data_IF_335638556031
#
_entry.id   IF_335638556031
#
_cell.length_a   1.000
_cell.length_b   1.000
_cell.length_c   1.000
_cell.angle_alpha   90.00
_cell.angle_beta   90.00
_cell.angle_gamma   90.00
#
_symmetry.space_group_name_H-M   'P 1'
#
loop_
_entity.id
_entity.type
_entity.pdbx_description
1 polymer ?
2 non-polymer ?
3 non-polymer ?
4 non-polymer ?
#
# COMPACT_ATOMS: atom_id res chain seq x y z
N UNK A 1 -5.04 31.60 11.96
CA UNK A 1 -4.88 30.84 10.72
C UNK A 1 -5.16 29.37 10.98
N UNK A 2 -6.02 28.80 10.14
CA UNK A 2 -6.34 27.38 10.22
C UNK A 2 -6.77 26.90 8.83
N UNK A 3 -7.12 25.63 8.74
CA UNK A 3 -7.62 25.05 7.51
C UNK A 3 -9.14 25.24 7.47
N UNK A 4 -9.66 25.44 6.27
CA UNK A 4 -11.12 25.60 6.17
C UNK A 4 -11.69 24.24 6.51
N UNK A 5 -10.94 23.19 6.22
CA UNK A 5 -11.39 21.81 6.54
C UNK A 5 -10.18 20.92 6.77
N UNK A 6 -10.13 20.26 7.90
CA UNK A 6 -9.11 19.28 8.24
C UNK A 6 -9.75 17.90 8.29
N UNK A 7 -9.76 17.16 7.19
CA UNK A 7 -10.09 15.74 7.29
C UNK A 7 -8.87 14.99 7.83
N UNK A 8 -9.16 13.82 8.38
CA UNK A 8 -8.12 12.90 8.83
C UNK A 8 -8.00 11.79 7.80
N UNK A 9 -6.81 11.66 7.22
CA UNK A 9 -6.53 10.61 6.24
C UNK A 9 -5.95 9.40 6.97
N UNK A 10 -6.70 8.30 6.98
CA UNK A 10 -6.30 7.11 7.73
C UNK A 10 -6.04 5.93 6.81
N UNK A 11 -4.80 5.58 6.57
CA UNK A 11 -4.50 4.33 5.87
C UNK A 11 -5.35 3.17 6.35
N UNK A 12 -5.91 2.41 5.40
CA UNK A 12 -6.71 1.25 5.72
C UNK A 12 -5.83 0.09 6.19
N UNK A 13 -6.50 -0.97 6.67
CA UNK A 13 -5.89 -2.19 7.20
C UNK A 13 -4.58 -1.90 7.93
N UNK A 14 -4.67 -1.05 8.95
CA UNK A 14 -3.51 -0.68 9.75
C UNK A 14 -3.16 -1.75 10.77
N UNK A 15 -1.89 -1.73 11.13
CA UNK A 15 -1.19 -2.66 12.03
C UNK A 15 -1.11 -1.98 13.39
N UNK A 16 -0.14 -2.39 14.23
CA UNK A 16 0.02 -2.00 15.61
C UNK A 16 -1.15 -2.47 16.44
N UNK A 17 -1.20 -1.96 17.65
CA UNK A 17 -2.34 -2.23 18.52
C UNK A 17 -3.34 -1.09 18.50
N UNK A 18 -4.59 -1.42 18.77
CA UNK A 18 -5.68 -0.49 18.89
C UNK A 18 -6.15 -0.41 20.35
N UNK A 19 -6.82 0.67 20.75
CA UNK A 19 -7.18 1.77 19.85
C UNK A 19 -5.97 2.57 19.45
N UNK A 20 -6.21 3.50 18.54
CA UNK A 20 -5.17 4.35 18.01
C UNK A 20 -5.66 5.77 18.12
N UNK A 21 -4.79 6.67 18.50
CA UNK A 21 -5.21 8.06 18.67
C UNK A 21 -5.12 8.74 17.33
N UNK A 22 -6.15 9.44 16.89
CA UNK A 22 -6.04 10.16 15.60
C UNK A 22 -5.72 11.63 15.63
N UNK A 23 -6.64 12.45 16.09
CA UNK A 23 -6.33 13.83 16.53
C UNK A 23 -6.99 14.08 17.88
N UNK A 24 -6.85 15.28 18.41
CA UNK A 24 -7.50 15.62 19.67
C UNK A 24 -8.42 16.82 19.50
N UNK A 25 -9.66 16.70 19.96
CA UNK A 25 -10.60 17.82 20.00
C UNK A 25 -10.22 18.81 21.10
N UNK A 26 -10.60 20.05 20.88
CA UNK A 26 -10.46 21.12 21.89
C UNK A 26 -11.44 22.22 21.56
N UNK A 27 -12.09 22.78 22.57
CA UNK A 27 -13.07 23.86 22.41
C UNK A 27 -12.51 25.17 22.96
N UNK A 28 -12.60 26.17 22.09
CA UNK A 28 -12.14 27.53 22.43
C UNK A 28 -13.27 27.97 23.32
N UNK A 29 -13.62 27.23 24.40
CA UNK A 29 -14.35 27.57 25.62
C UNK A 29 -14.01 26.64 26.79
N UNK A 30 -12.73 26.26 26.92
CA UNK A 30 -12.30 25.26 27.89
C UNK A 30 -11.50 25.82 29.07
N UNK A 31 -11.28 27.13 29.02
CA UNK A 31 -10.56 27.88 30.07
C UNK A 31 -11.65 28.36 31.03
N UNK A 32 -12.76 27.61 31.01
CA UNK A 32 -13.94 27.89 31.85
C UNK A 32 -14.13 26.68 32.73
N UNK A 33 -15.04 25.78 32.34
CA UNK A 33 -15.32 24.57 33.15
C UNK A 33 -14.48 23.41 32.62
N UNK A 34 -14.75 22.21 33.15
CA UNK A 34 -14.11 21.01 32.63
C UNK A 34 -15.09 20.45 31.60
N UNK A 35 -14.70 20.51 30.31
CA UNK A 35 -15.55 20.02 29.22
C UNK A 35 -15.43 18.51 29.10
N UNK A 36 -16.44 17.89 28.51
CA UNK A 36 -16.46 16.44 28.36
C UNK A 36 -16.94 16.12 26.95
N UNK A 37 -16.18 15.29 26.24
CA UNK A 37 -16.30 15.13 24.80
C UNK A 37 -16.96 13.81 24.42
N UNK A 38 -17.86 13.87 23.45
CA UNK A 38 -18.56 12.71 22.96
C UNK A 38 -18.53 12.74 21.44
N UNK A 39 -19.21 11.79 20.81
CA UNK A 39 -19.03 11.58 19.39
C UNK A 39 -20.24 10.83 18.84
N UNK A 40 -20.74 11.28 17.68
CA UNK A 40 -21.94 10.71 17.05
C UNK A 40 -21.73 10.55 15.55
N UNK A 41 -22.67 9.85 14.92
CA UNK A 41 -22.63 9.63 13.49
C UNK A 41 -22.43 8.17 13.17
N UNK A 42 -22.66 7.79 11.91
CA UNK A 42 -22.38 6.39 11.51
C UNK A 42 -20.90 6.09 11.58
N UNK A 43 -20.58 4.92 12.13
CA UNK A 43 -19.25 4.62 12.59
C UNK A 43 -19.03 4.90 14.07
N UNK A 44 -19.91 5.66 14.70
CA UNK A 44 -19.81 6.00 16.12
C UNK A 44 -21.00 5.49 16.91
N UNK A 45 -22.22 5.99 16.63
CA UNK A 45 -23.44 5.45 17.24
C UNK A 45 -24.42 4.85 16.23
N UNK A 46 -24.27 5.11 14.92
CA UNK A 46 -25.05 4.42 13.91
C UNK A 46 -24.27 3.17 13.48
N UNK A 47 -24.79 2.35 12.57
CA UNK A 47 -23.98 1.26 12.02
C UNK A 47 -22.94 1.82 11.06
N UNK A 48 -21.72 1.26 11.06
CA UNK A 48 -21.33 0.19 11.97
C UNK A 48 -20.94 0.76 13.33
N UNK A 49 -21.55 0.28 14.41
CA UNK A 49 -21.41 0.92 15.72
C UNK A 49 -20.03 0.66 16.31
N UNK A 50 -19.33 1.73 16.68
CA UNK A 50 -18.15 1.62 17.51
C UNK A 50 -16.81 1.59 16.80
N UNK A 51 -16.73 2.06 15.55
CA UNK A 51 -15.43 2.08 14.86
C UNK A 51 -14.57 3.25 15.36
N UNK A 52 -15.19 4.34 15.77
CA UNK A 52 -14.50 5.48 16.38
C UNK A 52 -15.09 5.73 17.77
N UNK A 53 -14.34 6.43 18.60
CA UNK A 53 -14.77 6.79 19.95
C UNK A 53 -13.85 7.88 20.46
N UNK A 54 -14.32 8.67 21.40
CA UNK A 54 -13.42 9.74 21.90
C UNK A 54 -13.40 9.64 23.42
N UNK A 55 -12.22 9.80 24.03
CA UNK A 55 -12.06 9.79 25.50
C UNK A 55 -12.78 11.02 26.01
N UNK A 56 -13.74 10.85 26.93
CA UNK A 56 -14.61 11.97 27.29
C UNK A 56 -13.83 13.13 27.92
N UNK A 57 -12.81 12.84 28.72
CA UNK A 57 -12.09 13.88 29.44
C UNK A 57 -10.78 14.31 28.78
N UNK A 58 -10.47 13.81 27.59
CA UNK A 58 -9.30 14.27 26.86
C UNK A 58 -9.64 14.89 25.51
N UNK A 59 -10.64 14.38 24.82
CA UNK A 59 -10.91 14.79 23.45
C UNK A 59 -10.19 13.99 22.38
N UNK A 60 -9.29 13.07 22.76
CA UNK A 60 -8.60 12.23 21.80
C UNK A 60 -9.61 11.38 21.02
N UNK A 61 -9.51 11.44 19.69
CA UNK A 61 -10.39 10.68 18.82
C UNK A 61 -9.70 9.36 18.49
N UNK A 62 -10.28 8.25 18.94
CA UNK A 62 -9.66 6.94 18.83
C UNK A 62 -10.30 6.12 17.72
N UNK A 63 -9.46 5.31 17.06
CA UNK A 63 -9.89 4.32 16.07
C UNK A 63 -9.75 2.93 16.68
N UNK A 64 -10.85 2.18 16.68
CA UNK A 64 -10.98 0.93 17.43
C UNK A 64 -10.59 -0.31 16.65
N UNK A 65 -10.88 -0.34 15.35
CA UNK A 65 -10.59 -1.45 14.47
C UNK A 65 -9.73 -0.94 13.33
N UNK A 66 -9.04 -1.82 12.62
CA UNK A 66 -8.44 -1.41 11.35
C UNK A 66 -9.56 -1.26 10.32
N UNK A 67 -9.40 -0.29 9.43
CA UNK A 67 -10.44 0.02 8.46
C UNK A 67 -10.21 -0.73 7.15
N UNK A 68 -11.31 -1.07 6.49
CA UNK A 68 -11.27 -1.57 5.12
C UNK A 68 -11.92 -0.50 4.26
N UNK A 69 -11.12 0.13 3.40
CA UNK A 69 -11.63 1.19 2.52
C UNK A 69 -12.66 0.65 1.54
N UNK A 70 -12.40 -0.52 0.97
CA UNK A 70 -13.31 -1.14 0.04
C UNK A 70 -14.64 -1.52 0.69
N UNK A 71 -14.74 -1.41 2.00
CA UNK A 71 -16.01 -1.61 2.69
C UNK A 71 -16.71 -0.29 2.98
N UNK A 72 -15.94 0.76 3.30
CA UNK A 72 -16.40 2.12 3.55
C UNK A 72 -15.21 3.06 3.45
N UNK A 73 -15.31 4.09 2.61
CA UNK A 73 -14.15 4.87 2.23
C UNK A 73 -14.14 6.27 2.83
N UNK A 74 -15.14 6.62 3.62
CA UNK A 74 -15.26 7.97 4.15
C UNK A 74 -16.25 7.89 5.29
N UNK A 75 -16.05 8.74 6.29
CA UNK A 75 -16.96 8.84 7.41
C UNK A 75 -17.20 10.32 7.68
N UNK A 76 -18.44 10.70 8.00
CA UNK A 76 -18.75 12.06 8.46
C UNK A 76 -19.40 11.96 9.84
N UNK A 77 -18.67 12.36 10.86
CA UNK A 77 -19.08 12.27 12.25
C UNK A 77 -19.19 13.67 12.81
N UNK A 78 -19.65 13.76 14.06
CA UNK A 78 -19.75 15.04 14.76
C UNK A 78 -19.26 14.88 16.19
N UNK A 79 -18.52 15.88 16.67
CA UNK A 79 -17.99 15.90 18.02
C UNK A 79 -18.75 16.91 18.85
N UNK A 80 -18.82 16.66 20.15
CA UNK A 80 -19.74 17.42 21.01
C UNK A 80 -19.05 17.92 22.26
N UNK A 81 -19.23 19.22 22.53
CA UNK A 81 -18.74 19.86 23.73
C UNK A 81 -19.89 20.02 24.71
N UNK A 82 -19.76 19.39 25.89
CA UNK A 82 -20.72 19.54 26.98
C UNK A 82 -19.95 19.72 28.28
N UNK A 83 -20.52 20.50 29.18
CA UNK A 83 -20.05 20.56 30.56
C UNK A 83 -20.77 19.49 31.37
N UNK A 84 -20.43 19.47 32.66
CA UNK A 84 -20.94 18.47 33.61
C UNK A 84 -22.47 18.48 33.74
N UNK A 85 -23.14 19.42 33.10
CA UNK A 85 -24.59 19.47 33.13
C UNK A 85 -25.23 19.10 31.79
N UNK A 86 -24.59 18.20 31.03
CA UNK A 86 -25.03 17.87 29.68
C UNK A 86 -25.28 19.06 28.79
N UNK A 87 -24.70 20.21 29.12
CA UNK A 87 -25.02 21.45 28.42
C UNK A 87 -24.19 21.59 27.15
N UNK A 88 -24.84 21.43 25.99
CA UNK A 88 -24.22 21.74 24.71
C UNK A 88 -23.64 23.14 24.75
N UNK A 89 -22.32 23.26 24.63
CA UNK A 89 -21.65 24.59 24.68
C UNK A 89 -21.47 25.46 23.44
N UNK A 90 -20.70 25.02 22.45
CA UNK A 90 -20.75 25.52 21.09
C UNK A 90 -21.37 24.44 20.22
N UNK A 91 -21.50 24.73 18.93
CA UNK A 91 -22.12 23.80 18.02
C UNK A 91 -21.21 22.60 17.83
N UNK A 92 -21.73 21.53 17.22
CA UNK A 92 -20.92 20.34 17.00
C UNK A 92 -20.00 20.53 15.81
N UNK A 93 -18.76 20.10 15.97
CA UNK A 93 -17.78 20.13 14.90
C UNK A 93 -17.87 18.88 14.02
N UNK A 94 -17.66 19.08 12.72
CA UNK A 94 -17.74 17.97 11.78
C UNK A 94 -16.42 17.26 11.69
N UNK A 95 -16.46 15.94 11.75
CA UNK A 95 -15.27 15.12 11.62
C UNK A 95 -15.38 14.35 10.32
N UNK A 96 -14.39 14.52 9.44
CA UNK A 96 -14.39 13.85 8.15
C UNK A 96 -13.18 12.91 8.07
N UNK A 97 -13.44 11.61 8.02
CA UNK A 97 -12.38 10.61 7.93
C UNK A 97 -12.31 10.11 6.51
N UNK A 98 -11.13 10.19 5.92
CA UNK A 98 -10.89 9.79 4.54
C UNK A 98 -9.98 8.58 4.59
N UNK A 99 -10.56 7.40 4.39
CA UNK A 99 -9.80 6.15 4.40
C UNK A 99 -8.92 6.08 3.15
N UNK A 100 -7.61 6.20 3.28
CA UNK A 100 -6.73 6.02 2.13
C UNK A 100 -6.44 4.54 1.90
N UNK A 101 -6.14 4.22 0.64
CA UNK A 101 -6.17 2.85 0.15
C UNK A 101 -4.80 2.19 0.23
N UNK A 102 -4.79 0.91 0.58
CA UNK A 102 -3.61 0.05 0.51
C UNK A 102 -3.86 -1.05 -0.52
N UNK A 103 -2.80 -1.79 -0.85
CA UNK A 103 -2.91 -2.78 -1.92
C UNK A 103 -3.31 -4.15 -1.38
N UNK A 104 -4.50 -4.21 -0.80
CA UNK A 104 -4.97 -5.38 -0.07
C UNK A 104 -5.86 -6.32 -0.91
N UNK A 105 -5.91 -6.15 -2.22
CA UNK A 105 -6.71 -6.98 -3.12
C UNK A 105 -5.87 -7.40 -4.31
N UNK A 106 -5.70 -8.69 -4.49
CA UNK A 106 -4.93 -9.22 -5.63
C UNK A 106 -5.84 -9.02 -6.83
N UNK A 107 -5.41 -8.67 -8.20
CA UNK A 107 -6.18 -8.52 -9.45
C UNK A 107 -6.83 -9.84 -9.88
N UNK A 108 -8.09 -9.74 -10.26
CA UNK A 108 -8.82 -10.94 -10.62
C UNK A 108 -9.33 -10.82 -12.04
N UNK A 109 -8.99 -11.78 -12.90
CA UNK A 109 -9.53 -11.85 -14.26
C UNK A 109 -11.04 -12.08 -14.21
N UNK A 110 -11.74 -11.64 -15.25
CA UNK A 110 -13.20 -11.76 -15.26
C UNK A 110 -13.67 -13.18 -15.60
N UNK A 111 -12.98 -13.89 -16.50
CA UNK A 111 -13.19 -15.32 -16.71
C UNK A 111 -11.88 -16.08 -16.62
N UNK A 112 -11.97 -17.35 -16.26
CA UNK A 112 -10.76 -18.17 -16.24
C UNK A 112 -10.21 -18.40 -17.64
N UNK A 113 -11.07 -18.37 -18.66
CA UNK A 113 -10.68 -18.67 -20.04
C UNK A 113 -11.40 -17.76 -21.01
N UNK A 114 -10.64 -16.89 -21.66
CA UNK A 114 -11.16 -16.06 -22.73
C UNK A 114 -11.01 -16.78 -24.06
N UNK A 115 -12.06 -16.70 -24.88
CA UNK A 115 -12.04 -17.35 -26.18
C UNK A 115 -12.11 -16.30 -27.27
N UNK A 116 -11.18 -16.36 -28.22
CA UNK A 116 -11.13 -15.45 -29.33
C UNK A 116 -10.74 -16.18 -30.60
N UNK A 117 -10.62 -15.41 -31.68
CA UNK A 117 -10.29 -15.98 -32.98
C UNK A 117 -9.94 -14.86 -33.95
N UNK A 118 -9.24 -15.26 -35.02
CA UNK A 118 -8.66 -14.33 -35.97
C UNK A 118 -8.36 -15.11 -37.25
N UNK A 119 -8.45 -14.43 -38.38
CA UNK A 119 -8.17 -15.09 -39.64
C UNK A 119 -6.65 -15.24 -39.86
N UNK A 120 -6.27 -16.35 -40.52
CA UNK A 120 -4.86 -16.65 -40.69
C UNK A 120 -4.10 -15.53 -41.40
N UNK A 121 -4.78 -14.75 -42.24
CA UNK A 121 -4.00 -13.88 -43.09
C UNK A 121 -3.99 -12.42 -42.69
N UNK A 122 -4.41 -12.10 -41.46
CA UNK A 122 -4.44 -10.71 -41.04
C UNK A 122 -3.02 -10.20 -40.88
N UNK A 123 -2.88 -8.89 -40.99
CA UNK A 123 -1.58 -8.25 -40.97
C UNK A 123 -1.06 -8.13 -39.53
N UNK A 124 0.24 -8.18 -39.35
CA UNK A 124 0.82 -7.85 -38.04
C UNK A 124 0.28 -6.52 -37.53
N UNK A 125 -0.06 -6.48 -36.24
CA UNK A 125 -0.74 -5.35 -35.61
C UNK A 125 -2.23 -5.56 -35.39
N UNK A 126 -2.81 -6.49 -36.11
CA UNK A 126 -4.25 -6.74 -36.11
C UNK A 126 -4.73 -7.21 -34.74
N UNK A 127 -5.70 -6.50 -34.18
CA UNK A 127 -6.31 -6.89 -32.92
C UNK A 127 -7.05 -8.21 -33.09
N UNK A 128 -7.27 -8.91 -31.97
CA UNK A 128 -7.80 -10.27 -31.96
C UNK A 128 -8.93 -10.42 -30.94
N UNK A 129 -8.64 -10.01 -29.70
CA UNK A 129 -9.57 -10.11 -28.58
C UNK A 129 -9.05 -9.21 -27.48
N UNK A 130 -9.85 -9.04 -26.44
CA UNK A 130 -9.44 -8.19 -25.31
C UNK A 130 -9.88 -8.81 -24.00
N UNK A 131 -8.90 -9.23 -23.20
CA UNK A 131 -9.13 -9.81 -21.89
C UNK A 131 -9.22 -8.73 -20.80
N UNK A 132 -9.71 -9.12 -19.62
CA UNK A 132 -9.96 -8.14 -18.58
C UNK A 132 -9.82 -8.70 -17.18
N UNK A 133 -9.08 -7.97 -16.32
CA UNK A 133 -8.99 -8.24 -14.89
C UNK A 133 -9.31 -6.98 -14.08
N UNK A 134 -10.06 -7.16 -12.99
CA UNK A 134 -10.48 -6.06 -12.15
C UNK A 134 -9.81 -6.12 -10.79
N UNK A 135 -9.37 -4.96 -10.29
CA UNK A 135 -8.71 -4.85 -8.99
C UNK A 135 -9.54 -3.92 -8.12
N UNK A 136 -9.96 -4.40 -6.96
CA UNK A 136 -10.87 -3.67 -6.10
C UNK A 136 -10.26 -2.42 -5.48
N UNK A 137 -8.94 -2.29 -5.49
CA UNK A 137 -8.26 -1.16 -4.88
C UNK A 137 -8.42 0.07 -5.76
N UNK A 138 -8.02 1.22 -5.23
CA UNK A 138 -8.16 2.46 -5.97
C UNK A 138 -7.18 2.50 -7.14
N UNK A 139 -7.69 2.75 -8.34
CA UNK A 139 -6.82 3.02 -9.47
C UNK A 139 -6.83 4.49 -9.86
N UNK A 140 -7.67 5.31 -9.23
CA UNK A 140 -7.74 6.74 -9.48
C UNK A 140 -6.54 7.49 -8.90
N UNK A 141 -6.41 7.49 -7.56
CA UNK A 141 -5.36 8.22 -6.85
C UNK A 141 -4.16 7.37 -6.45
N UNK A 142 -4.18 6.07 -6.72
CA UNK A 142 -3.07 5.20 -6.34
C UNK A 142 -2.90 4.11 -7.39
N UNK A 143 -1.73 3.49 -7.38
CA UNK A 143 -1.46 2.38 -8.29
C UNK A 143 -1.95 1.03 -7.79
N UNK A 144 -2.47 0.97 -6.56
CA UNK A 144 -2.80 -0.32 -5.96
C UNK A 144 -3.79 -1.11 -6.78
N UNK A 145 -4.64 -0.45 -7.56
CA UNK A 145 -5.63 -1.14 -8.36
C UNK A 145 -5.52 -0.82 -9.84
N UNK A 146 -4.30 -0.55 -10.28
CA UNK A 146 -3.96 -0.38 -11.69
C UNK A 146 -3.30 -1.65 -12.19
N UNK A 147 -3.92 -2.29 -13.18
CA UNK A 147 -3.50 -3.59 -13.71
C UNK A 147 -2.52 -3.44 -14.89
N UNK A 148 -1.54 -4.35 -14.97
CA UNK A 148 -0.66 -4.43 -16.13
C UNK A 148 -0.68 -5.83 -16.71
N UNK A 149 -0.94 -5.92 -18.02
CA UNK A 149 -1.16 -7.18 -18.73
C UNK A 149 0.10 -7.67 -19.43
N UNK A 150 0.20 -8.99 -19.57
CA UNK A 150 1.39 -9.60 -20.15
C UNK A 150 1.02 -11.01 -20.51
N UNK A 151 1.71 -11.54 -21.51
CA UNK A 151 1.53 -12.94 -21.89
C UNK A 151 2.64 -13.75 -21.25
N UNK A 152 2.27 -14.70 -20.39
CA UNK A 152 3.26 -15.58 -19.77
C UNK A 152 3.88 -16.47 -20.85
N UNK A 153 3.08 -17.37 -21.42
CA UNK A 153 3.60 -18.32 -22.41
C UNK A 153 2.56 -18.59 -23.47
N UNK A 154 3.05 -18.97 -24.65
CA UNK A 154 2.22 -19.40 -25.77
C UNK A 154 2.60 -20.84 -26.11
N UNK A 155 1.58 -21.69 -26.27
CA UNK A 155 1.80 -23.06 -26.69
C UNK A 155 0.74 -23.38 -27.73
N UNK A 156 1.10 -24.02 -28.85
CA UNK A 156 2.43 -24.50 -29.24
C UNK A 156 3.36 -23.36 -29.60
N UNK A 157 4.67 -23.53 -29.44
CA UNK A 157 5.62 -22.46 -29.79
C UNK A 157 5.96 -22.56 -31.28
N UNK A 158 4.89 -22.69 -32.07
CA UNK A 158 4.91 -22.97 -33.53
C UNK A 158 4.21 -21.72 -34.03
N UNK A 159 4.55 -21.08 -35.16
CA UNK A 159 5.77 -21.28 -35.90
C UNK A 159 6.83 -20.51 -35.13
N UNK A 160 6.67 -19.22 -34.94
CA UNK A 160 7.59 -18.48 -34.05
C UNK A 160 7.30 -18.71 -32.58
N UNK A 161 8.28 -18.35 -31.80
CA UNK A 161 8.19 -18.52 -30.34
C UNK A 161 7.10 -17.61 -29.80
N UNK A 162 6.93 -16.40 -30.34
CA UNK A 162 5.90 -15.55 -29.78
C UNK A 162 5.11 -14.92 -30.93
N UNK A 163 3.91 -15.41 -31.12
CA UNK A 163 3.12 -14.90 -32.25
C UNK A 163 2.21 -13.80 -31.79
N UNK A 164 2.01 -13.64 -30.51
CA UNK A 164 1.04 -12.66 -30.06
C UNK A 164 1.64 -11.74 -29.01
N UNK A 165 0.98 -10.61 -28.80
CA UNK A 165 1.31 -9.70 -27.72
C UNK A 165 0.02 -9.11 -27.16
N UNK A 166 0.13 -8.41 -26.03
CA UNK A 166 -1.02 -7.82 -25.34
C UNK A 166 -0.68 -6.41 -24.95
N UNK A 167 -1.68 -5.53 -25.03
CA UNK A 167 -1.54 -4.18 -24.52
C UNK A 167 -1.41 -4.18 -22.99
N UNK A 168 -0.38 -3.52 -22.47
CA UNK A 168 -0.13 -3.66 -21.04
C UNK A 168 -1.27 -3.09 -20.20
N UNK A 169 -1.96 -2.05 -20.67
CA UNK A 169 -3.05 -1.50 -19.87
C UNK A 169 -4.45 -1.86 -20.34
N UNK A 170 -4.68 -2.12 -21.64
CA UNK A 170 -6.04 -2.31 -22.18
C UNK A 170 -6.49 -3.76 -22.26
N UNK A 171 -5.58 -4.72 -22.32
CA UNK A 171 -5.95 -6.11 -22.44
C UNK A 171 -6.12 -6.61 -23.85
N UNK A 172 -5.88 -5.79 -24.85
CA UNK A 172 -6.07 -6.19 -26.24
C UNK A 172 -4.88 -7.03 -26.71
N UNK A 173 -5.17 -8.26 -27.08
CA UNK A 173 -4.20 -9.14 -27.71
C UNK A 173 -4.17 -8.88 -29.21
N UNK A 174 -2.98 -8.75 -29.78
CA UNK A 174 -2.79 -8.54 -31.21
C UNK A 174 -1.76 -9.53 -31.75
N UNK A 175 -1.74 -9.64 -33.07
CA UNK A 175 -0.75 -10.45 -33.77
C UNK A 175 0.52 -9.62 -33.95
N UNK A 176 1.68 -10.18 -33.56
CA UNK A 176 2.95 -9.49 -33.76
C UNK A 176 3.78 -10.09 -34.87
N UNK A 177 3.42 -11.27 -35.40
CA UNK A 177 4.28 -11.94 -36.36
C UNK A 177 3.51 -12.60 -37.49
N UNK A 178 4.18 -12.75 -38.62
CA UNK A 178 3.66 -13.41 -39.79
C UNK A 178 3.66 -14.92 -39.59
N UNK A 179 2.74 -15.59 -40.26
CA UNK A 179 2.79 -17.03 -40.41
C UNK A 179 1.73 -17.86 -39.74
N UNK A 180 0.57 -17.31 -39.47
CA UNK A 180 -0.52 -18.16 -38.99
C UNK A 180 -1.02 -19.05 -40.12
N UNK A 181 -1.55 -20.20 -39.74
CA UNK A 181 -2.07 -21.16 -40.72
C UNK A 181 -2.97 -22.14 -39.99
N UNK A 182 -4.26 -22.14 -40.33
CA UNK A 182 -5.15 -23.09 -39.70
C UNK A 182 -4.68 -24.52 -39.92
N UNK A 183 -4.11 -24.79 -41.10
CA UNK A 183 -3.68 -26.16 -41.38
C UNK A 183 -2.54 -26.58 -40.46
N UNK A 184 -1.60 -25.68 -40.17
CA UNK A 184 -0.45 -26.07 -39.36
C UNK A 184 -0.74 -25.97 -37.86
N UNK A 185 -1.27 -24.85 -37.39
CA UNK A 185 -1.69 -24.75 -35.99
C UNK A 185 -3.05 -24.05 -35.94
N UNK A 186 -4.12 -24.80 -35.68
CA UNK A 186 -5.47 -24.24 -35.70
C UNK A 186 -5.89 -23.54 -34.43
N UNK A 187 -5.06 -23.56 -33.38
CA UNK A 187 -5.43 -22.95 -32.12
C UNK A 187 -4.17 -22.79 -31.26
N UNK A 188 -4.08 -21.64 -30.59
CA UNK A 188 -3.02 -21.31 -29.66
C UNK A 188 -3.63 -21.09 -28.28
N UNK A 189 -2.85 -21.36 -27.24
CA UNK A 189 -3.33 -21.25 -25.88
C UNK A 189 -2.38 -20.36 -25.10
N UNK A 190 -2.82 -19.13 -24.82
CA UNK A 190 -1.97 -18.08 -24.29
C UNK A 190 -2.19 -17.95 -22.79
N UNK A 191 -1.16 -18.29 -22.00
CA UNK A 191 -1.23 -18.02 -20.57
C UNK A 191 -1.09 -16.51 -20.38
N UNK A 192 -2.13 -15.88 -19.85
CA UNK A 192 -2.13 -14.44 -19.71
C UNK A 192 -1.99 -14.09 -18.24
N UNK A 193 -1.38 -12.94 -17.96
CA UNK A 193 -1.19 -12.53 -16.57
C UNK A 193 -1.54 -11.06 -16.37
N UNK A 194 -2.05 -10.79 -15.18
CA UNK A 194 -2.44 -9.45 -14.77
C UNK A 194 -1.74 -9.11 -13.47
N UNK A 195 -0.99 -8.02 -13.47
CA UNK A 195 -0.18 -7.65 -12.31
C UNK A 195 -0.57 -6.25 -11.83
N UNK A 196 -0.85 -6.11 -10.52
CA UNK A 196 -1.33 -4.85 -9.98
C UNK A 196 -0.15 -3.94 -9.58
N UNK A 197 -0.46 -2.77 -9.06
CA UNK A 197 0.52 -1.69 -8.90
C UNK A 197 1.28 -1.47 -10.21
N UNK A 198 0.54 -1.54 -11.32
CA UNK A 198 1.07 -1.34 -12.68
C UNK A 198 2.31 -2.19 -12.97
N UNK A 199 2.44 -3.34 -12.28
CA UNK A 199 3.48 -4.29 -12.62
C UNK A 199 4.27 -4.79 -11.44
N UNK A 200 4.50 -3.91 -10.47
CA UNK A 200 5.34 -4.22 -9.32
C UNK A 200 4.55 -4.83 -8.18
N UNK A 201 3.42 -5.46 -8.47
CA UNK A 201 2.53 -5.90 -7.42
C UNK A 201 2.28 -7.39 -7.54
N UNK A 202 1.09 -7.80 -7.10
CA UNK A 202 0.58 -9.16 -7.16
C UNK A 202 0.06 -9.52 -8.56
N UNK A 203 0.05 -10.84 -8.85
CA UNK A 203 -0.36 -11.39 -10.15
C UNK A 203 -1.40 -12.49 -9.97
N UNK A 204 -2.41 -12.54 -10.84
CA UNK A 204 -3.01 -13.84 -11.15
C UNK A 204 -2.92 -14.07 -12.63
N UNK A 205 -3.30 -15.31 -12.97
CA UNK A 205 -3.06 -15.91 -14.26
C UNK A 205 -4.38 -16.44 -14.77
N UNK A 206 -4.58 -16.31 -16.07
CA UNK A 206 -5.69 -16.96 -16.78
C UNK A 206 -5.13 -17.52 -18.07
N UNK A 207 -6.01 -17.88 -18.98
CA UNK A 207 -5.57 -18.25 -20.31
C UNK A 207 -6.55 -17.75 -21.35
N UNK A 208 -6.01 -17.32 -22.48
CA UNK A 208 -6.77 -16.93 -23.66
C UNK A 208 -6.53 -17.93 -24.79
N UNK A 209 -7.62 -18.51 -25.31
CA UNK A 209 -7.56 -19.56 -26.33
C UNK A 209 -7.91 -18.94 -27.67
N UNK A 210 -6.92 -18.82 -28.56
CA UNK A 210 -7.12 -18.18 -29.86
C UNK A 210 -7.25 -19.25 -30.94
N UNK A 211 -8.37 -19.24 -31.66
CA UNK A 211 -8.61 -20.16 -32.76
C UNK A 211 -8.30 -19.46 -34.08
N UNK A 212 -7.59 -20.17 -34.97
CA UNK A 212 -7.14 -19.65 -36.27
C UNK A 212 -8.10 -20.10 -37.37
N UNK A 213 -8.43 -19.20 -38.30
CA UNK A 213 -9.56 -19.39 -39.20
C UNK A 213 -9.15 -19.28 -40.65
N UNK A 214 -9.94 -19.91 -41.54
CA UNK A 214 -9.75 -19.90 -42.99
C UNK A 214 -10.49 -18.74 -43.65
N UNK B 1 -14.38 25.36 18.13
CA UNK B 1 -13.89 24.00 18.37
C UNK B 1 -13.10 23.50 17.18
N UNK B 2 -11.86 23.08 17.42
CA UNK B 2 -10.97 22.70 16.34
C UNK B 2 -10.00 21.65 16.86
N UNK B 3 -9.13 21.17 15.98
CA UNK B 3 -8.13 20.19 16.36
C UNK B 3 -6.96 20.88 17.02
N UNK B 4 -6.34 20.17 17.98
CA UNK B 4 -5.17 20.69 18.66
C UNK B 4 -4.01 20.87 17.69
N UNK B 5 -3.70 19.82 16.94
CA UNK B 5 -2.82 19.88 15.78
C UNK B 5 -3.59 19.23 14.65
N UNK B 6 -3.41 19.74 13.42
CA UNK B 6 -4.01 19.14 12.22
C UNK B 6 -2.91 18.78 11.23
N UNK B 7 -2.30 17.61 11.38
CA UNK B 7 -1.39 17.13 10.34
C UNK B 7 -2.16 16.70 9.11
N UNK B 8 -1.47 16.69 7.98
CA UNK B 8 -2.02 16.21 6.70
C UNK B 8 -1.33 14.90 6.36
N UNK B 9 -2.06 13.80 6.36
CA UNK B 9 -1.49 12.49 6.08
C UNK B 9 -1.65 12.17 4.59
N UNK B 10 -0.53 12.02 3.90
CA UNK B 10 -0.50 11.97 2.44
C UNK B 10 0.08 10.66 1.96
N UNK B 11 -0.71 9.78 1.36
CA UNK B 11 -0.13 8.52 0.88
C UNK B 11 0.95 8.77 -0.16
N UNK B 12 2.06 8.04 -0.04
CA UNK B 12 3.20 8.16 -0.92
C UNK B 12 2.95 7.47 -2.26
N UNK B 13 3.87 7.69 -3.20
CA UNK B 13 3.82 7.09 -4.53
C UNK B 13 2.41 7.14 -5.10
N UNK B 14 1.86 8.34 -5.08
CA UNK B 14 0.53 8.58 -5.58
C UNK B 14 0.50 8.85 -7.04
N UNK B 15 -0.70 8.79 -7.60
CA UNK B 15 -0.92 8.82 -9.03
C UNK B 15 -1.56 10.12 -9.50
N UNK B 16 -2.48 9.99 -10.45
CA UNK B 16 -3.16 11.10 -11.07
C UNK B 16 -2.15 12.08 -11.56
N UNK B 17 -2.63 13.23 -12.01
CA UNK B 17 -1.73 14.29 -12.43
C UNK B 17 -1.42 15.24 -11.26
N UNK B 18 -0.35 15.98 -11.43
CA UNK B 18 0.03 16.96 -10.44
C UNK B 18 0.02 18.37 -11.03
N UNK B 19 -0.20 19.41 -10.21
CA UNK B 19 -0.40 19.46 -8.77
C UNK B 19 -1.69 18.85 -8.27
N UNK B 20 -1.68 18.53 -6.99
CA UNK B 20 -2.85 18.06 -6.27
C UNK B 20 -3.11 18.96 -5.08
N UNK B 21 -4.37 19.19 -4.79
CA UNK B 21 -4.66 20.05 -3.64
C UNK B 21 -4.66 19.20 -2.40
N UNK B 22 -4.21 19.75 -1.29
CA UNK B 22 -4.27 19.05 -0.01
C UNK B 22 -5.19 19.55 1.09
N UNK B 23 -4.91 20.67 1.72
CA UNK B 23 -5.93 21.43 2.48
C UNK B 23 -5.84 22.89 2.10
N UNK B 24 -6.79 23.67 2.56
CA UNK B 24 -6.85 25.08 2.23
C UNK B 24 -6.60 25.94 3.46
N UNK B 25 -5.64 26.85 3.35
CA UNK B 25 -5.37 27.84 4.39
C UNK B 25 -6.38 28.98 4.33
N UNK B 26 -6.70 29.54 5.49
CA UNK B 26 -7.42 30.81 5.57
C UNK B 26 -7.02 31.50 6.86
N UNK B 27 -6.90 32.83 6.81
CA UNK B 27 -6.57 33.60 8.00
C UNK B 27 -7.83 34.21 8.60
N UNK B 28 -7.80 34.38 9.91
CA UNK B 28 -8.94 34.90 10.72
C UNK B 28 -9.50 36.17 10.10
N UNK B 29 -8.63 37.07 9.65
CA UNK B 29 -8.99 38.45 9.33
C UNK B 29 -8.66 38.81 7.89
N UNK B 30 -9.50 38.37 6.94
CA UNK B 30 -9.25 38.67 5.52
C UNK B 30 -10.41 39.45 4.89
N UNK B 31 -10.98 40.39 5.64
CA UNK B 31 -11.73 41.50 5.09
C UNK B 31 -11.04 42.83 5.40
N UNK B 32 -9.74 42.79 5.72
CA UNK B 32 -8.92 43.92 6.15
C UNK B 32 -8.16 44.53 4.97
N UNK B 33 -7.22 43.77 4.40
CA UNK B 33 -6.71 43.96 3.04
C UNK B 33 -6.92 42.62 2.30
N UNK B 34 -6.58 42.58 1.02
CA UNK B 34 -6.47 41.31 0.29
C UNK B 34 -5.31 40.50 0.87
N UNK B 35 -5.42 39.17 0.85
CA UNK B 35 -4.43 38.34 1.53
C UNK B 35 -3.70 37.46 0.53
N UNK B 36 -2.37 37.48 0.60
CA UNK B 36 -1.49 36.71 -0.27
C UNK B 36 -0.71 35.70 0.56
N UNK B 37 -0.86 34.41 0.23
CA UNK B 37 -0.28 33.32 0.99
C UNK B 37 1.08 32.88 0.45
N UNK B 38 1.87 32.25 1.32
CA UNK B 38 3.22 31.81 1.01
C UNK B 38 3.60 30.68 1.95
N UNK B 39 4.27 29.65 1.45
CA UNK B 39 4.79 28.61 2.33
C UNK B 39 6.30 28.61 2.24
N UNK B 40 6.94 28.15 3.33
CA UNK B 40 8.38 28.09 3.48
C UNK B 40 8.78 26.82 4.24
N UNK B 41 10.01 26.40 4.05
CA UNK B 41 10.57 25.30 4.80
C UNK B 41 11.15 24.21 3.93
N UNK B 42 11.86 23.29 4.55
CA UNK B 42 12.33 22.11 3.84
C UNK B 42 11.23 21.37 3.10
N UNK B 43 11.30 21.38 1.76
CA UNK B 43 10.24 20.88 0.91
C UNK B 43 9.46 21.97 0.22
N UNK B 44 9.69 23.22 0.60
CA UNK B 44 9.07 24.37 -0.03
C UNK B 44 10.13 25.27 -0.64
N UNK B 45 10.83 26.06 0.19
CA UNK B 45 11.84 26.98 -0.32
C UNK B 45 13.26 26.57 0.05
N UNK B 46 13.43 25.48 0.78
CA UNK B 46 14.74 24.86 0.98
C UNK B 46 14.65 23.44 0.45
N UNK B 47 15.78 22.77 0.26
CA UNK B 47 15.76 21.46 -0.41
C UNK B 47 15.03 20.43 0.46
N UNK B 48 14.20 19.58 -0.16
CA UNK B 48 14.00 19.62 -1.61
C UNK B 48 13.05 20.74 -2.03
N UNK B 49 13.49 21.62 -2.92
CA UNK B 49 12.64 22.75 -3.27
C UNK B 49 11.48 22.29 -4.16
N UNK B 50 10.39 23.06 -4.11
CA UNK B 50 9.29 22.92 -5.03
C UNK B 50 8.46 21.65 -4.90
N UNK B 51 8.57 20.95 -3.78
CA UNK B 51 7.73 19.78 -3.56
C UNK B 51 6.32 20.21 -3.17
N UNK B 52 6.21 21.16 -2.24
CA UNK B 52 4.94 21.76 -1.89
C UNK B 52 4.88 23.20 -2.38
N UNK B 53 3.66 23.68 -2.60
CA UNK B 53 3.45 25.05 -3.04
C UNK B 53 2.04 25.48 -2.63
N UNK B 54 1.86 26.78 -2.43
CA UNK B 54 0.56 27.33 -2.04
C UNK B 54 0.07 28.24 -3.14
N UNK B 55 -1.24 28.29 -3.32
CA UNK B 55 -1.84 29.23 -4.27
C UNK B 55 -1.89 30.61 -3.63
N UNK B 56 -1.18 31.58 -4.21
CA UNK B 56 -1.09 32.93 -3.65
C UNK B 56 -2.45 33.45 -3.21
N UNK B 57 -3.46 33.38 -4.09
CA UNK B 57 -4.76 33.96 -3.80
C UNK B 57 -5.67 33.01 -3.05
N UNK B 58 -5.79 31.76 -3.51
CA UNK B 58 -6.85 30.91 -2.97
C UNK B 58 -6.49 30.28 -1.64
N UNK B 59 -5.19 30.12 -1.35
CA UNK B 59 -4.72 29.50 -0.12
C UNK B 59 -4.60 27.99 -0.16
N UNK B 60 -4.80 27.38 -1.33
CA UNK B 60 -4.70 25.94 -1.46
C UNK B 60 -3.26 25.51 -1.39
N UNK B 61 -3.00 24.52 -0.55
CA UNK B 61 -1.69 23.91 -0.49
C UNK B 61 -1.64 22.82 -1.54
N UNK B 62 -0.59 22.82 -2.35
CA UNK B 62 -0.51 21.91 -3.49
C UNK B 62 0.65 20.95 -3.34
N UNK B 63 0.44 19.71 -3.81
CA UNK B 63 1.50 18.72 -3.99
C UNK B 63 1.93 18.74 -5.45
N UNK B 64 3.23 18.84 -5.69
CA UNK B 64 3.74 19.00 -7.04
C UNK B 64 4.23 17.71 -7.63
N UNK B 65 4.89 16.87 -6.85
CA UNK B 65 5.36 15.57 -7.30
C UNK B 65 4.92 14.53 -6.30
N UNK B 66 4.98 13.26 -6.67
CA UNK B 66 4.71 12.19 -5.71
C UNK B 66 5.82 12.10 -4.69
N UNK B 67 5.46 11.69 -3.48
CA UNK B 67 6.39 11.58 -2.37
C UNK B 67 6.80 10.12 -2.17
N UNK B 68 8.07 9.90 -1.87
CA UNK B 68 8.54 8.59 -1.43
C UNK B 68 8.75 8.64 0.08
N UNK B 69 7.86 8.02 0.83
CA UNK B 69 7.98 8.09 2.30
C UNK B 69 9.27 7.44 2.72
N UNK B 70 9.79 6.58 1.87
CA UNK B 70 11.01 5.79 2.08
C UNK B 70 12.26 6.68 1.80
N UNK B 71 12.13 7.99 1.55
CA UNK B 71 13.13 9.06 1.30
C UNK B 71 12.93 10.17 2.32
N UNK B 72 11.77 10.82 2.32
CA UNK B 72 11.42 11.71 3.42
C UNK B 72 10.04 11.29 3.90
N UNK B 73 9.92 11.13 5.21
CA UNK B 73 8.71 10.59 5.80
C UNK B 73 7.84 11.66 6.43
N UNK B 74 8.38 12.85 6.67
CA UNK B 74 7.52 13.95 7.08
C UNK B 74 8.22 15.27 6.83
N UNK B 75 7.43 16.26 6.48
CA UNK B 75 7.86 17.62 6.24
C UNK B 75 7.39 18.51 7.37
N UNK B 76 8.02 19.66 7.53
CA UNK B 76 7.55 20.71 8.43
C UNK B 76 7.62 22.03 7.69
N UNK B 77 6.48 22.55 7.29
CA UNK B 77 6.39 23.79 6.52
C UNK B 77 5.74 24.87 7.36
N UNK B 78 5.79 26.09 6.86
CA UNK B 78 5.19 27.23 7.54
C UNK B 78 4.31 27.99 6.58
N UNK B 79 3.10 28.33 7.04
CA UNK B 79 2.20 29.14 6.26
C UNK B 79 2.35 30.61 6.62
N UNK B 80 2.37 31.46 5.59
CA UNK B 80 2.52 32.90 5.75
C UNK B 80 1.32 33.61 5.14
N UNK B 81 0.79 34.59 5.85
CA UNK B 81 -0.31 35.42 5.35
C UNK B 81 0.16 36.85 5.32
N UNK B 82 0.21 37.45 4.14
CA UNK B 82 0.65 38.83 4.00
C UNK B 82 -0.38 39.64 3.22
N UNK B 83 -0.80 40.75 3.78
CA UNK B 83 -1.79 41.59 3.12
C UNK B 83 -1.17 42.22 1.89
N UNK B 84 -2.03 42.79 1.04
CA UNK B 84 -1.51 43.44 -0.15
C UNK B 84 -0.67 44.67 0.18
N UNK B 85 -0.67 45.13 1.43
CA UNK B 85 0.13 46.29 1.81
C UNK B 85 1.49 45.92 2.38
N UNK B 86 1.77 44.64 2.58
CA UNK B 86 3.08 44.21 3.04
C UNK B 86 3.13 43.77 4.48
N UNK B 87 1.97 43.59 5.10
CA UNK B 87 1.86 43.38 6.55
C UNK B 87 1.69 41.90 6.87
N UNK B 88 2.56 41.36 7.71
CA UNK B 88 2.40 39.99 8.18
C UNK B 88 1.26 39.97 9.18
N UNK B 89 0.11 39.43 8.78
CA UNK B 89 -1.11 39.63 9.56
C UNK B 89 -1.13 38.74 10.80
N UNK B 90 -0.73 37.48 10.63
CA UNK B 90 -0.78 36.48 11.70
C UNK B 90 0.59 35.89 11.89
N UNK B 91 0.67 34.94 12.81
CA UNK B 91 1.97 34.29 12.90
C UNK B 91 2.03 33.13 11.92
N UNK B 92 3.19 32.92 11.32
CA UNK B 92 3.34 31.76 10.45
C UNK B 92 2.85 30.50 11.14
N UNK B 93 1.91 29.80 10.50
CA UNK B 93 1.26 28.63 11.06
C UNK B 93 2.03 27.37 10.74
N UNK B 94 2.14 26.49 11.72
CA UNK B 94 2.86 25.24 11.54
C UNK B 94 2.08 24.30 10.65
N UNK B 95 2.71 23.88 9.55
CA UNK B 95 2.16 22.93 8.60
C UNK B 95 2.97 21.65 8.68
N UNK B 96 2.33 20.56 9.07
CA UNK B 96 2.98 19.26 9.24
C UNK B 96 2.40 18.24 8.27
N UNK B 97 3.24 17.72 7.37
CA UNK B 97 2.82 16.74 6.37
C UNK B 97 3.41 15.39 6.76
N UNK B 98 2.54 14.44 7.07
CA UNK B 98 2.95 13.07 7.42
C UNK B 98 2.80 12.19 6.19
N UNK B 99 3.90 11.59 5.74
CA UNK B 99 3.86 10.72 4.56
C UNK B 99 3.56 9.29 5.01
N UNK B 100 2.43 8.74 4.57
CA UNK B 100 2.06 7.38 4.95
C UNK B 100 2.51 6.38 3.89
N UNK B 101 2.55 5.12 4.29
CA UNK B 101 3.28 4.07 3.58
C UNK B 101 2.41 3.34 2.58
N UNK B 102 2.90 3.22 1.35
CA UNK B 102 2.47 2.21 0.39
C UNK B 102 3.55 1.14 0.28
N UNK B 103 3.17 0.01 -0.31
CA UNK B 103 4.05 -1.17 -0.34
C UNK B 103 4.87 -1.17 -1.62
N UNK B 104 5.93 -0.35 -1.65
CA UNK B 104 6.68 -0.08 -2.86
C UNK B 104 8.12 -0.57 -2.80
N UNK B 105 8.42 -1.50 -1.88
CA UNK B 105 9.72 -2.17 -1.87
C UNK B 105 9.46 -3.64 -1.65
N UNK B 106 9.93 -4.46 -2.58
CA UNK B 106 9.88 -5.90 -2.35
C UNK B 106 10.90 -6.25 -1.27
N UNK B 107 10.63 -7.28 -0.48
CA UNK B 107 11.60 -7.70 0.55
C UNK B 107 12.84 -8.31 -0.09
N UNK B 108 14.01 -7.95 0.43
CA UNK B 108 15.28 -8.37 -0.15
C UNK B 108 16.11 -9.06 0.92
N UNK B 109 16.52 -10.29 0.59
CA UNK B 109 17.26 -11.21 1.50
C UNK B 109 18.65 -10.71 1.81
N UNK B 110 19.01 -10.89 3.06
CA UNK B 110 20.27 -10.43 3.67
C UNK B 110 21.45 -10.82 2.80
N UNK B 111 21.57 -12.11 2.49
CA UNK B 111 22.68 -12.67 1.70
C UNK B 111 22.10 -13.54 0.61
N UNK B 112 22.77 -13.69 -0.53
CA UNK B 112 22.20 -14.55 -1.55
C UNK B 112 22.16 -16.00 -1.09
N UNK B 113 23.21 -16.45 -0.41
CA UNK B 113 23.24 -17.78 0.19
C UNK B 113 23.61 -17.66 1.66
N UNK B 114 22.83 -18.30 2.51
CA UNK B 114 23.11 -18.39 3.94
C UNK B 114 23.69 -19.76 4.24
N UNK B 115 24.69 -19.80 5.11
CA UNK B 115 25.39 -21.03 5.46
C UNK B 115 25.36 -21.20 6.98
N UNK B 116 24.98 -22.40 7.43
CA UNK B 116 24.88 -22.74 8.83
C UNK B 116 25.08 -24.23 8.96
N UNK B 117 25.16 -24.71 10.19
CA UNK B 117 25.40 -26.13 10.41
C UNK B 117 24.78 -26.57 11.72
N UNK B 118 24.57 -27.90 11.84
CA UNK B 118 24.09 -28.55 13.06
C UNK B 118 24.69 -29.95 13.18
N UNK B 119 24.33 -30.68 14.24
CA UNK B 119 24.91 -31.98 14.59
C UNK B 119 23.88 -33.10 14.53
N UNK B 120 24.35 -34.31 14.17
CA UNK B 120 23.48 -35.45 13.90
C UNK B 120 22.33 -35.63 14.90
N UNK B 121 22.66 -35.70 16.18
CA UNK B 121 21.66 -36.19 17.11
C UNK B 121 20.92 -35.15 17.91
N UNK B 122 20.73 -33.95 17.35
CA UNK B 122 20.06 -32.89 18.10
C UNK B 122 18.57 -33.18 18.19
N UNK B 123 18.01 -32.89 19.37
CA UNK B 123 16.59 -33.09 19.62
C UNK B 123 15.76 -32.26 18.65
N UNK B 124 14.68 -32.82 18.10
CA UNK B 124 13.67 -31.97 17.45
C UNK B 124 13.36 -30.74 18.28
N UNK B 125 13.23 -29.58 17.63
CA UNK B 125 12.99 -28.31 18.30
C UNK B 125 14.17 -27.37 18.39
N UNK B 126 15.29 -27.71 17.75
CA UNK B 126 16.62 -27.20 18.07
C UNK B 126 17.06 -26.20 16.99
N UNK B 127 17.40 -24.97 17.40
CA UNK B 127 17.86 -23.96 16.45
C UNK B 127 19.10 -24.42 15.70
N UNK B 128 19.29 -23.87 14.51
CA UNK B 128 20.35 -24.30 13.60
C UNK B 128 21.03 -23.06 13.04
N UNK B 129 20.23 -22.06 12.73
CA UNK B 129 20.69 -20.80 12.15
C UNK B 129 19.49 -19.87 12.06
N UNK B 130 19.77 -18.63 11.72
CA UNK B 130 18.73 -17.63 11.50
C UNK B 130 19.08 -16.90 10.22
N UNK B 131 18.13 -16.82 9.31
CA UNK B 131 18.25 -16.00 8.15
C UNK B 131 17.43 -14.73 8.40
N UNK B 132 17.54 -13.84 7.47
CA UNK B 132 16.65 -12.69 7.55
C UNK B 132 16.42 -12.22 6.13
N UNK B 133 15.69 -11.19 6.02
CA UNK B 133 15.54 -10.26 4.92
C UNK B 133 14.96 -8.97 5.45
N UNK B 134 15.30 -7.87 4.79
CA UNK B 134 14.80 -6.55 5.15
C UNK B 134 13.78 -6.09 4.13
N UNK B 135 12.74 -5.41 4.60
CA UNK B 135 11.81 -4.71 3.74
C UNK B 135 11.89 -3.23 4.11
N UNK B 136 12.30 -2.41 3.15
CA UNK B 136 12.52 -1.00 3.43
C UNK B 136 11.24 -0.27 3.84
N UNK B 137 10.10 -0.92 3.64
CA UNK B 137 8.78 -0.31 3.97
C UNK B 137 8.56 -0.29 5.49
N UNK B 138 7.47 0.28 5.90
CA UNK B 138 7.16 0.44 7.33
C UNK B 138 6.61 -0.85 7.90
N UNK B 139 6.95 -1.16 9.16
CA UNK B 139 6.37 -2.31 9.83
C UNK B 139 5.74 -2.01 11.15
N UNK B 140 5.81 -0.76 11.61
CA UNK B 140 5.13 -0.34 12.84
C UNK B 140 3.64 -0.16 12.63
N UNK B 141 3.28 0.63 11.62
CA UNK B 141 1.91 1.07 11.38
C UNK B 141 1.22 0.34 10.23
N UNK B 142 1.98 -0.13 9.25
CA UNK B 142 1.43 -0.93 8.17
C UNK B 142 2.03 -2.32 8.20
N UNK B 143 1.44 -3.21 7.41
CA UNK B 143 2.00 -4.53 7.18
C UNK B 143 2.93 -4.56 5.98
N UNK B 144 3.13 -3.42 5.33
CA UNK B 144 3.87 -3.37 4.08
C UNK B 144 5.34 -3.73 4.25
N UNK B 145 5.88 -3.59 5.44
CA UNK B 145 7.25 -3.96 5.67
C UNK B 145 7.39 -5.17 6.57
N UNK B 146 6.26 -5.72 7.04
CA UNK B 146 6.30 -6.90 7.89
C UNK B 146 6.51 -8.14 7.03
N UNK B 147 7.49 -8.98 7.42
CA UNK B 147 7.97 -10.08 6.60
C UNK B 147 7.50 -11.42 7.18
N UNK B 148 7.04 -12.31 6.30
CA UNK B 148 6.76 -13.69 6.65
C UNK B 148 7.79 -14.59 5.97
N UNK B 149 8.25 -15.62 6.70
CA UNK B 149 9.29 -16.53 6.26
C UNK B 149 8.73 -17.93 6.04
N UNK B 150 9.29 -18.64 5.05
CA UNK B 150 8.87 -20.00 4.76
C UNK B 150 9.99 -20.75 4.05
N UNK B 151 9.82 -22.07 3.99
CA UNK B 151 10.70 -22.97 3.26
C UNK B 151 9.93 -23.54 2.09
N UNK B 152 10.42 -23.31 0.86
CA UNK B 152 9.85 -23.85 -0.35
C UNK B 152 10.09 -25.36 -0.45
N UNK B 153 11.36 -25.75 -0.68
CA UNK B 153 11.73 -27.15 -0.90
C UNK B 153 12.96 -27.51 -0.08
N UNK B 154 13.26 -28.81 -0.03
CA UNK B 154 14.39 -29.34 0.74
C UNK B 154 15.05 -30.44 -0.08
N UNK B 155 16.30 -30.21 -0.49
CA UNK B 155 17.05 -31.21 -1.24
C UNK B 155 18.39 -31.43 -0.56
N UNK B 156 18.82 -32.69 -0.37
CA UNK B 156 18.08 -33.89 -0.79
C UNK B 156 16.88 -34.18 0.10
N UNK B 157 15.84 -34.79 -0.48
CA UNK B 157 14.69 -35.16 0.33
C UNK B 157 15.09 -36.10 1.46
N UNK B 158 15.93 -37.08 1.15
CA UNK B 158 16.28 -38.28 1.90
C UNK B 158 15.43 -38.53 3.16
N UNK B 159 16.00 -38.50 4.38
CA UNK B 159 15.33 -39.22 5.48
C UNK B 159 13.87 -38.85 5.66
N UNK B 160 13.51 -37.76 5.00
CA UNK B 160 12.16 -37.19 5.19
C UNK B 160 12.01 -36.00 4.27
N UNK B 161 10.90 -35.29 4.43
CA UNK B 161 10.56 -34.27 3.46
C UNK B 161 10.40 -32.96 4.22
N UNK B 162 9.78 -33.03 5.38
CA UNK B 162 9.79 -31.91 6.32
C UNK B 162 10.87 -32.16 7.36
N UNK B 163 12.12 -31.95 6.92
CA UNK B 163 13.26 -32.09 7.83
C UNK B 163 13.41 -30.88 8.74
N UNK B 164 13.03 -29.70 8.25
CA UNK B 164 13.19 -28.45 8.96
C UNK B 164 11.91 -27.63 8.90
N UNK B 165 11.75 -26.77 9.90
CA UNK B 165 10.82 -25.65 9.84
C UNK B 165 11.60 -24.35 9.90
N UNK B 166 10.96 -23.27 9.55
CA UNK B 166 11.48 -21.94 9.81
C UNK B 166 10.39 -21.16 10.54
N UNK B 167 10.79 -20.43 11.57
CA UNK B 167 9.81 -19.64 12.30
C UNK B 167 9.22 -18.58 11.39
N UNK B 168 7.89 -18.48 11.38
CA UNK B 168 7.20 -17.62 10.41
C UNK B 168 7.70 -16.18 10.45
N UNK B 169 7.99 -15.65 11.63
CA UNK B 169 8.28 -14.22 11.76
C UNK B 169 9.70 -13.88 12.21
N UNK B 170 10.42 -14.79 12.90
CA UNK B 170 11.81 -14.54 13.32
C UNK B 170 12.86 -15.04 12.32
N UNK B 171 12.54 -16.06 11.53
CA UNK B 171 13.49 -16.56 10.56
C UNK B 171 14.47 -17.59 11.07
N UNK B 172 14.09 -18.35 12.09
CA UNK B 172 14.95 -19.33 12.75
C UNK B 172 14.62 -20.70 12.18
N UNK B 173 15.55 -21.26 11.42
CA UNK B 173 15.41 -22.62 10.89
C UNK B 173 15.80 -23.61 11.97
N UNK B 174 14.85 -24.45 12.38
CA UNK B 174 15.05 -25.56 13.30
C UNK B 174 15.06 -26.89 12.56
N UNK B 175 15.51 -27.94 13.27
CA UNK B 175 15.31 -29.33 12.85
C UNK B 175 14.11 -29.84 13.61
N UNK B 176 13.32 -30.69 12.95
CA UNK B 176 12.04 -31.07 13.51
C UNK B 176 11.83 -32.59 13.46
N UNK B 177 12.73 -33.31 12.79
CA UNK B 177 12.66 -34.77 12.67
C UNK B 177 14.01 -35.37 13.06
N UNK B 178 14.06 -36.03 14.21
CA UNK B 178 15.23 -36.82 14.52
C UNK B 178 15.47 -37.82 13.40
N UNK B 179 16.73 -37.98 13.00
CA UNK B 179 17.05 -38.89 11.93
C UNK B 179 18.18 -38.36 11.07
N UNK B 180 18.88 -37.35 11.56
CA UNK B 180 20.01 -36.86 10.81
C UNK B 180 21.16 -37.85 10.89
N UNK B 181 22.00 -37.85 9.87
CA UNK B 181 23.16 -38.73 9.84
C UNK B 181 24.15 -38.20 8.80
N UNK B 182 25.35 -37.85 9.24
CA UNK B 182 26.27 -37.19 8.32
C UNK B 182 26.76 -38.15 7.22
N UNK B 183 26.72 -39.45 7.48
CA UNK B 183 27.17 -40.41 6.48
C UNK B 183 26.14 -40.60 5.38
N UNK B 184 24.85 -40.63 5.71
CA UNK B 184 23.80 -40.84 4.71
C UNK B 184 23.49 -39.56 3.93
N UNK B 185 23.43 -38.42 4.61
CA UNK B 185 23.21 -37.11 3.97
C UNK B 185 24.03 -36.07 4.72
N UNK B 186 24.99 -35.40 4.07
CA UNK B 186 25.91 -34.52 4.81
C UNK B 186 25.50 -33.06 4.76
N UNK B 187 24.81 -32.66 3.67
CA UNK B 187 24.54 -31.25 3.39
C UNK B 187 23.15 -31.13 2.76
N UNK B 188 22.16 -30.76 3.57
CA UNK B 188 20.89 -30.28 3.04
C UNK B 188 21.04 -28.87 2.47
N UNK B 189 20.11 -28.50 1.61
CA UNK B 189 20.05 -27.13 1.08
C UNK B 189 18.59 -26.72 1.00
N UNK B 190 18.17 -25.83 1.90
CA UNK B 190 16.81 -25.34 1.96
C UNK B 190 16.64 -24.13 1.05
N UNK B 191 15.56 -24.14 0.26
CA UNK B 191 15.20 -23.02 -0.61
C UNK B 191 14.14 -22.18 0.10
N UNK B 192 14.53 -21.02 0.60
CA UNK B 192 13.74 -20.28 1.58
C UNK B 192 13.12 -19.02 0.95
N UNK B 193 12.09 -18.50 1.61
CA UNK B 193 11.32 -17.42 1.01
C UNK B 193 10.86 -16.38 2.04
N UNK B 194 10.99 -15.12 1.67
CA UNK B 194 10.52 -13.99 2.45
C UNK B 194 9.38 -13.27 1.71
N UNK B 195 8.26 -13.04 2.39
CA UNK B 195 7.07 -12.47 1.74
C UNK B 195 6.52 -11.28 2.54
N UNK B 196 6.43 -10.11 1.90
CA UNK B 196 6.01 -8.91 2.62
C UNK B 196 4.49 -8.91 2.81
N UNK B 197 3.96 -7.85 3.42
CA UNK B 197 2.58 -7.81 3.93
C UNK B 197 2.24 -9.07 4.70
N UNK B 198 3.22 -9.64 5.40
CA UNK B 198 2.96 -10.74 6.31
C UNK B 198 2.48 -11.97 5.57
N UNK B 199 2.99 -12.17 4.34
CA UNK B 199 2.69 -13.32 3.53
C UNK B 199 1.73 -13.09 2.38
N UNK B 200 1.11 -11.91 2.29
CA UNK B 200 0.08 -11.63 1.30
C UNK B 200 0.57 -10.71 0.19
N UNK B 201 1.88 -10.53 0.08
CA UNK B 201 2.46 -9.60 -0.88
C UNK B 201 3.52 -10.30 -1.71
N UNK B 202 4.59 -9.55 -1.97
CA UNK B 202 5.68 -10.01 -2.83
C UNK B 202 6.59 -11.02 -2.10
N UNK B 203 7.27 -11.86 -2.88
CA UNK B 203 8.08 -12.93 -2.34
C UNK B 203 9.48 -12.91 -2.94
N UNK B 204 10.50 -12.81 -2.09
CA UNK B 204 11.88 -12.91 -2.52
C UNK B 204 12.39 -14.30 -2.16
N UNK B 205 13.29 -14.82 -2.98
CA UNK B 205 13.77 -16.18 -2.76
C UNK B 205 15.27 -16.17 -2.55
N UNK B 206 15.71 -17.03 -1.63
CA UNK B 206 17.13 -17.23 -1.34
C UNK B 206 17.29 -18.64 -0.80
N UNK B 207 18.54 -19.03 -0.53
CA UNK B 207 18.84 -20.39 -0.09
C UNK B 207 19.58 -20.37 1.24
N UNK B 208 19.33 -21.41 2.04
CA UNK B 208 20.11 -21.69 3.24
C UNK B 208 20.63 -23.11 3.14
N UNK B 209 21.92 -23.29 3.40
CA UNK B 209 22.59 -24.58 3.25
C UNK B 209 23.03 -25.04 4.64
N UNK B 210 22.32 -25.99 5.21
CA UNK B 210 22.71 -26.57 6.49
C UNK B 210 23.63 -27.76 6.21
N UNK B 211 24.78 -27.77 6.88
CA UNK B 211 25.70 -28.91 6.87
C UNK B 211 25.50 -29.66 8.16
N UNK B 212 25.36 -30.99 8.07
CA UNK B 212 25.26 -31.83 9.26
C UNK B 212 26.64 -32.36 9.59
N UNK B 213 26.95 -32.43 10.90
CA UNK B 213 28.30 -32.69 11.41
C UNK B 213 28.30 -33.90 12.34
N UNK B 214 29.50 -34.46 12.57
CA UNK B 214 29.72 -35.76 13.22
C UNK B 214 29.40 -35.85 14.71
X LIG C 1 -1.18 6.59 15.67
X LIG C 1 2.94 9.14 12.16
X LIG C 1 2.91 10.07 13.20
X LIG C 1 4.03 10.85 13.49
X LIG C 1 5.18 10.73 12.74
X LIG C 1 5.22 9.82 11.71
X LIG C 1 4.12 9.02 11.42
X LIG C 1 1.61 7.66 10.58
X LIG C 1 0.50 6.90 10.26
X LIG C 1 -1.83 7.55 14.65
X LIG C 1 -1.57 7.10 13.24
X LIG C 1 -2.34 6.30 12.44
X LIG C 1 -3.67 5.67 12.71
X LIG C 1 -0.50 6.78 11.23
X LIG C 1 -0.39 7.41 12.49
X LIG C 1 0.73 8.18 12.78
X LIG C 1 1.75 8.30 11.84
X LIG C 1 -0.32 7.16 16.74
X LIG C 1 -1.70 6.11 11.22
X LIG C 1 -1.91 6.09 16.11
X LIG C 1 -0.64 5.95 15.16
X LIG C 1 2.14 10.16 13.72
X LIG C 1 3.98 11.49 14.18
X LIG C 1 5.93 11.26 12.93
X LIG C 1 6.02 9.72 11.20
X LIG C 1 4.16 8.39 10.71
X LIG C 1 2.30 7.76 9.93
X LIG C 1 0.42 6.48 9.43
X LIG C 1 -1.47 8.45 14.78
X LIG C 1 -2.79 7.59 14.81
X LIG C 1 -3.75 5.48 13.66
X LIG C 1 -3.75 4.85 12.21
X LIG C 1 -4.38 6.28 12.45
X LIG C 1 0.81 8.62 13.62
X LIG C 1 -0.79 7.70 17.25
X LIG C 1 0.35 7.64 16.40
X LIG C 1 -2.01 5.63 10.55
X LIG D 1 -9.78 6.81 -2.65
X LIG D 1 -10.71 12.85 -1.65
X LIG D 1 -10.83 13.76 -2.71
X LIG D 1 -11.96 14.55 -2.85
X LIG D 1 -12.97 14.48 -1.93
X LIG D 1 -12.88 13.59 -0.87
X LIG D 1 -11.76 12.78 -0.74
X LIG D 1 -8.21 12.53 -1.50
X LIG D 1 -7.08 11.73 -1.40
X LIG D 1 -9.45 7.32 -1.25
X LIG D 1 -8.36 8.35 -1.26
X LIG D 1 -7.03 8.11 -1.19
X LIG D 1 -6.29 6.82 -1.09
X LIG D 1 -7.27 10.35 -1.32
X LIG D 1 -8.55 9.78 -1.35
X LIG D 1 -9.67 10.60 -1.46
X LIG D 1 -9.51 11.98 -1.52
X LIG D 1 -11.11 6.22 -2.72
X LIG D 1 -6.36 9.32 -1.22
X LIG D 1 -9.72 7.56 -3.28
X LIG D 1 -9.11 6.14 -2.91
X LIG D 1 -10.13 13.82 -3.35
X LIG D 1 -12.01 15.15 -3.58
X LIG D 1 -13.73 15.03 -2.02
X LIG D 1 -13.58 13.54 -0.24
X LIG D 1 -11.71 12.18 -0.01
X LIG D 1 -8.10 13.47 -1.55
X LIG D 1 -6.22 12.11 -1.39
X LIG D 1 -9.18 6.56 -0.70
X LIG D 1 -10.26 7.70 -0.85
X LIG D 1 -6.76 6.23 -0.48
X LIG D 1 -5.40 6.98 -0.77
X LIG D 1 -6.26 6.40 -1.96
X LIG D 1 -10.54 10.22 -1.47
X LIG D 1 -11.72 6.85 -2.56
X LIG D 1 -11.19 5.62 -2.09
X LIG D 1 -5.48 9.42 -1.19
X LIG E 1 -2.49 -8.39 6.42
X LIG E 1 -3.83 -7.78 6.62
X LIG E 1 -2.51 -9.35 4.89
X LIG E 1 -2.17 -9.69 7.66
X LIG E 1 -1.54 -9.32 4.44
X LIG E 1 -3.21 -8.94 4.22
X LIG E 1 -2.77 -10.35 5.09
X LIG E 1 -1.47 -10.39 7.28
X LIG E 1 -3.07 -10.17 7.91
X LIG E 1 -1.75 -9.24 8.54
X LIG F 1 -4.53 -4.56 -5.76
X LIG G 1 -7.45 -1.48 -0.93
X LIG H 1 -14.56 -1.12 8.16
X LIG I 1 5.05 2.26 -9.60
X LIG I 1 4.18 2.49 -10.75
X LIG I 1 4.01 1.90 -8.25
X LIG I 1 5.52 3.86 -9.07
X LIG J 1 7.30 -4.23 1.20
X LIG K 1 6.65 2.32 1.13
X LIG L 1 10.22 13.06 -2.29
#
# INVERSE_FOLDING_TARGET
>A
MDWVVAPISVPENGKGPFPQRLNQLKSNKDRDTKIFYSITGPGADSPPEGVFAVEKETGWLLLNKPLDREEIAKYELFGHAVSENGASVEDPMNISIIVTDQNDHKPKFTQDTFRGSVLEGVLPGTSVMQVTATDEDDAIYTYNGVVAYSIHSQEPKDPHDLMFTIHRSTGTISVISSGLDREKVPEYTLTIQATDMDGDGSTTTAVAVVEILD
>B
MDWVVAPISVPENGKGPFPQRLNQLKSNKDRDTKIFYSITGPGADSPPEGVFAVEKETGWLLLNKPLDREEIAKYELFGHAVSENGASVEDPMNISIIVTDQNDHKPKFTQDTFRGSVLEGVLPGTSVMQVTATDEDDAIYTYNGVVAYSIHSQEPKDPHDLMFTIHRSTGTISVISSGLDREKVPEYTLTIQATDMDGDGSTTTAVAVVEILD
>C hetero
1 22R C1 C10 C11 C12 C13 C14 C15 C16 C17 C2 C3 C4 C5 C6 C7 C8 C9 N1 N2 H3 H4 H12 H13 H14 H15 H16 H17 H18 H5 H6 H9 H7 H8 H11 H1 H2 H10
>D hetero
1 22R C1 C10 C11 C12 C13 C14 C15 C16 C17 C2 C3 C4 C5 C6 C7 C8 C9 N1 N2 H3 H4 H12 H13 H14 H15 H16 H17 H18 H5 H6 H9 H7 H8 H11 H1 H2 H10
>E hetero
1 DMS S O C1 C2 H11 H12 H13 H21 H22 H23
>F hetero
1 CA CA
>G hetero
1 CA CA
>H hetero
1 CA CA
>I hetero
1 DMS S O C1 C2
>J hetero
1 CA CA
>K hetero
1 CA CA
>L hetero
1 CA CA
#
